data_IF_402255467195
#
_entry.id   IF_402255467195
#
_cell.length_a   1.000
_cell.length_b   1.000
_cell.length_c   1.000
_cell.angle_alpha   90.00
_cell.angle_beta   90.00
_cell.angle_gamma   90.00
#
_symmetry.space_group_name_H-M   'P 1'
#
loop_
_entity.id
_entity.type
_entity.pdbx_description
1 polymer ?
#
# COMPACT_ATOMS: atom_id res chain seq x y z
N UNK A 1 11.06 -1.61 16.01
CA UNK A 1 12.85 -1.39 15.49
C UNK A 1 13.31 -1.05 16.82
N UNK A 2 14.15 -1.73 18.03
CA UNK A 2 15.12 -1.58 18.99
C UNK A 2 15.62 -0.27 19.10
N UNK A 3 15.57 0.70 20.65
CA UNK A 3 16.88 2.30 20.16
C UNK A 3 18.19 1.46 19.59
N UNK A 4 18.93 0.60 19.73
CA UNK A 4 20.02 0.11 20.02
C UNK A 4 20.18 -0.42 18.34
N UNK A 5 19.16 -0.73 17.68
CA UNK A 5 19.26 -1.33 16.52
C UNK A 5 19.47 0.58 15.51
N UNK A 6 18.42 1.73 15.91
CA UNK A 6 18.73 3.02 15.45
C UNK A 6 19.57 3.37 15.70
N UNK A 7 20.37 3.30 16.71
CA UNK A 7 21.69 3.74 16.74
C UNK A 7 23.25 3.01 16.00
N UNK A 8 22.97 2.06 15.79
CA UNK A 8 24.11 0.85 15.16
C UNK A 8 23.97 1.17 13.46
N UNK A 9 22.54 1.36 13.31
CA UNK A 9 22.45 1.38 11.84
C UNK A 9 21.98 2.99 11.19
N UNK A 10 22.36 3.95 11.83
CA UNK A 10 22.83 5.18 11.23
C UNK A 10 22.39 5.70 10.22
N UNK A 11 22.88 5.31 9.07
CA UNK A 11 23.00 5.64 7.87
C UNK A 11 22.56 4.43 6.96
N UNK A 12 21.95 5.14 5.27
CA UNK A 12 21.60 4.46 4.50
C UNK A 12 22.24 4.81 3.21
N UNK A 13 22.50 3.78 2.32
CA UNK A 13 22.90 3.78 1.15
C UNK A 13 22.15 3.32 0.29
N UNK A 14 21.85 4.40 -0.89
CA UNK A 14 21.39 4.30 -2.03
C UNK A 14 22.05 3.37 -3.08
N UNK A 15 21.38 2.07 -3.48
CA UNK A 15 22.14 0.86 -4.08
C UNK A 15 21.03 1.71 -5.93
N UNK A 16 21.77 2.06 -7.26
CA UNK A 16 20.65 1.45 -8.06
C UNK A 16 21.64 0.17 -8.65
N UNK A 17 20.86 -0.65 -9.59
CA UNK A 17 20.59 -2.12 -9.92
C UNK A 17 22.03 -1.43 -11.20
N UNK A 18 22.29 -0.53 -11.42
CA UNK A 18 23.20 0.00 -12.96
C UNK A 18 23.28 -1.10 -14.13
N UNK A 19 22.20 -1.69 -14.75
CA UNK A 19 22.20 -2.67 -15.60
C UNK A 19 22.26 -2.48 -16.80
N UNK A 20 22.64 -1.06 -17.10
CA UNK A 20 21.94 -0.33 -18.44
C UNK A 20 20.62 0.28 -18.81
N UNK A 21 19.84 -0.02 -17.69
CA UNK A 21 18.34 0.70 -17.97
C UNK A 21 18.03 1.15 -16.61
N UNK A 22 18.80 1.57 -15.94
CA UNK A 22 19.00 2.47 -14.81
C UNK A 22 18.37 4.17 -15.53
N UNK A 23 17.63 4.93 -14.88
CA UNK A 23 17.49 6.03 -15.64
C UNK A 23 18.76 7.04 -14.96
N UNK A 24 19.05 8.21 -16.00
CA UNK A 24 20.12 9.12 -15.45
C UNK A 24 20.35 9.56 -13.82
N UNK A 25 18.92 9.97 -13.65
CA UNK A 25 18.49 10.38 -12.25
C UNK A 25 19.24 9.52 -10.99
N UNK A 26 18.39 8.27 -11.18
CA UNK A 26 18.70 7.34 -10.24
C UNK A 26 20.34 6.35 -10.22
N UNK A 27 20.91 7.00 -11.39
CA UNK A 27 22.27 6.26 -11.74
C UNK A 27 23.55 7.23 -10.62
N UNK A 28 23.13 8.40 -11.13
CA UNK A 28 23.53 9.27 -10.22
C UNK A 28 23.79 9.44 -8.31
N UNK A 29 22.56 8.91 -7.73
CA UNK A 29 22.02 8.24 -6.26
C UNK A 29 23.11 7.23 -6.24
N UNK A 30 23.55 6.48 -7.28
CA UNK A 30 24.23 4.85 -7.12
C UNK A 30 25.42 5.17 -5.89
N UNK A 31 25.18 4.39 -4.67
CA UNK A 31 26.47 4.93 -3.74
C UNK A 31 26.24 5.97 -2.90
N UNK A 32 25.70 6.59 -2.87
CA UNK A 32 25.31 8.18 -1.92
C UNK A 32 24.68 7.78 -0.56
N UNK A 33 25.27 8.04 0.40
CA UNK A 33 24.99 7.39 1.67
C UNK A 33 24.45 9.06 2.44
N UNK A 34 23.23 8.57 3.05
CA UNK A 34 22.64 9.73 4.08
C UNK A 34 22.43 8.66 5.56
N UNK A 35 22.24 10.34 6.22
CA UNK A 35 21.70 10.06 7.77
C UNK A 35 20.04 8.70 7.34
N UNK A 36 19.82 8.18 8.16
CA UNK A 36 18.92 7.36 8.01
C UNK A 36 17.19 7.94 8.50
N UNK A 37 17.48 9.10 9.29
CA UNK A 37 16.22 10.08 9.49
C UNK A 37 16.02 11.51 8.29
N UNK A 38 17.33 11.21 7.07
CA UNK A 38 16.95 12.38 6.42
C UNK A 38 16.23 12.51 6.06
N UNK A 39 15.21 13.89 5.86
CA UNK A 39 14.08 14.35 5.14
C UNK A 39 14.03 13.72 3.52
N UNK A 40 15.62 13.96 2.85
CA UNK A 40 15.34 13.00 1.66
C UNK A 40 14.44 11.87 1.36
N UNK A 41 14.78 10.79 2.69
CA UNK A 41 14.33 9.66 2.42
C UNK A 41 12.39 9.32 2.37
N UNK A 42 12.07 10.82 2.96
CA UNK A 42 10.24 10.73 2.91
C UNK A 42 9.56 11.17 1.78
N UNK A 43 10.57 11.69 0.45
CA UNK A 43 10.08 11.50 -0.78
C UNK A 43 10.92 10.59 -1.80
N UNK A 44 11.94 10.29 -2.01
CA UNK A 44 12.75 9.34 -2.31
C UNK A 44 13.34 7.88 -2.12
N UNK A 45 12.79 7.52 -1.19
CA UNK A 45 13.06 6.25 -0.96
C UNK A 45 11.95 4.91 -1.97
N UNK A 46 13.16 3.75 -2.54
CA UNK A 46 12.44 3.12 -3.78
C UNK A 46 11.52 2.53 -3.64
N UNK A 47 10.53 2.12 -4.41
CA UNK A 47 10.38 2.37 -5.83
C UNK A 47 10.35 4.23 -6.12
N UNK A 48 11.45 4.90 -6.90
CA UNK A 48 11.41 6.35 -7.49
C UNK A 48 10.78 6.63 -8.63
N UNK A 49 9.77 5.68 -9.33
CA UNK A 49 9.42 5.73 -10.40
C UNK A 49 8.79 4.34 -11.07
N UNK A 50 8.29 4.42 -12.17
CA UNK A 50 7.55 2.96 -12.50
C UNK A 50 8.79 2.00 -13.01
N UNK A 51 8.67 0.64 -12.57
CA UNK A 51 9.85 -0.09 -12.57
C UNK A 51 11.23 -0.01 -12.25
N UNK A 52 11.24 0.95 -11.41
CA UNK A 52 12.10 1.19 -10.63
C UNK A 52 12.63 -0.23 -9.49
N UNK A 53 14.26 -0.51 -9.60
CA UNK A 53 14.77 -1.87 -9.04
C UNK A 53 15.66 -1.01 -8.05
N UNK A 54 15.92 -0.10 -7.67
CA UNK A 54 16.84 0.82 -6.79
C UNK A 54 16.42 0.34 -5.47
N UNK A 55 17.86 -0.18 -4.44
CA UNK A 55 17.07 -0.58 -2.91
C UNK A 55 18.20 1.09 -2.32
N UNK A 56 17.51 0.25 -0.83
CA UNK A 56 18.30 1.23 0.42
C UNK A 56 18.97 -0.09 1.13
N UNK A 57 19.99 -0.17 1.37
CA UNK A 57 21.43 -0.78 2.23
C UNK A 57 21.44 -0.19 3.37
N UNK A 58 21.24 -0.30 4.69
CA UNK A 58 21.99 0.12 6.06
C UNK A 58 22.87 -0.34 6.51
N UNK A 59 24.16 1.12 6.14
CA UNK A 59 25.48 1.37 6.94
C UNK A 59 25.43 1.44 7.87
N UNK A 60 26.40 1.17 8.53
CA UNK A 60 27.14 1.73 10.07
C UNK A 60 28.23 2.95 9.79
N UNK A 61 28.83 3.29 10.93
CA UNK A 61 30.06 4.36 11.09
C UNK A 61 31.04 3.66 10.73
N UNK A 62 31.24 2.31 10.84
CA UNK A 62 32.80 1.79 10.90
C UNK A 62 32.76 1.34 9.43
N UNK A 63 31.16 0.77 8.52
CA UNK A 63 31.85 0.62 7.16
C UNK A 63 31.88 1.69 6.54
N UNK A 64 31.08 2.89 7.01
CA UNK A 64 31.61 4.21 6.21
C UNK A 64 33.31 4.83 6.41
N UNK A 65 33.69 4.27 7.26
CA UNK A 65 35.01 4.69 7.10
C UNK A 65 35.98 3.41 6.57
N UNK A 66 35.46 2.35 6.78
CA UNK A 66 36.27 1.29 6.20
C UNK A 66 36.21 1.05 4.87
N UNK A 67 35.32 1.43 4.32
CA UNK A 67 34.93 1.34 2.73
C UNK A 67 34.84 3.47 2.15
N UNK A 68 35.07 3.95 2.57
CA UNK A 68 35.72 5.12 2.40
C UNK A 68 34.55 6.15 1.66
N UNK A 69 33.29 5.55 2.22
CA UNK A 69 31.81 5.98 1.94
C UNK A 69 31.87 7.82 2.34
N UNK A 70 31.56 8.72 1.52
CA UNK A 70 31.09 9.90 1.76
C UNK A 70 30.01 10.14 2.46
N UNK A 71 29.52 10.57 3.66
CA UNK A 71 28.22 11.02 3.75
C UNK A 71 27.60 12.32 3.43
N UNK A 72 26.51 12.30 2.68
CA UNK A 72 25.61 14.12 1.85
C UNK A 72 24.63 13.80 3.18
N UNK A 73 24.64 15.15 3.10
CA UNK A 73 23.63 16.14 4.46
C UNK A 73 22.23 16.15 3.44
N UNK A 74 22.44 16.57 2.12
CA UNK A 74 21.15 16.76 1.71
C UNK A 74 21.58 16.75 -0.05
N UNK A 75 20.25 16.44 -0.88
CA UNK A 75 20.19 15.86 -2.21
C UNK A 75 18.93 15.97 -2.94
N UNK A 76 18.94 16.13 -4.18
CA UNK A 76 17.80 16.98 -4.76
C UNK A 76 16.97 15.71 -5.10
N UNK A 77 15.57 16.79 -4.95
CA UNK A 77 14.47 15.03 -5.31
C UNK A 77 14.40 14.74 -6.37
N UNK A 78 14.24 13.52 -6.88
CA UNK A 78 14.48 12.83 -8.02
C UNK A 78 13.40 11.29 -8.30
N UNK A 79 12.08 11.21 -7.31
CA UNK A 79 11.41 10.63 -8.07
C UNK A 79 10.44 11.22 -8.65
N UNK A 80 9.99 10.35 -9.17
CA UNK A 80 8.97 10.72 -10.68
C UNK A 80 7.56 11.31 -9.49
N UNK A 81 6.45 11.98 -10.05
CA UNK A 81 5.06 12.32 -9.62
C UNK A 81 4.92 11.08 -9.55
N UNK A 82 4.02 10.84 -8.23
CA UNK A 82 3.18 9.74 -7.88
C UNK A 82 3.99 8.62 -7.23
N UNK A 83 5.40 9.00 -7.02
CA UNK A 83 6.60 8.14 -6.15
C UNK A 83 7.24 8.76 -5.56
N UNK A 84 6.46 10.34 -5.17
CA UNK A 84 7.26 10.91 -4.01
C UNK A 84 7.26 11.03 -2.53
N UNK A 85 7.61 9.52 -2.00
CA UNK A 85 6.55 9.19 -1.21
C UNK A 85 8.04 8.58 -0.43
N UNK A 86 8.08 7.62 0.71
CA UNK A 86 8.21 6.46 1.77
C UNK A 86 7.51 5.26 1.54
N UNK A 87 7.51 4.36 1.16
CA UNK A 87 6.72 3.09 1.56
C UNK A 87 7.02 2.25 2.55
N UNK A 88 8.21 2.78 3.42
CA UNK A 88 8.57 2.28 5.02
C UNK A 88 7.85 2.76 5.57
N UNK A 89 7.59 4.17 5.40
CA UNK A 89 6.54 5.28 6.31
C UNK A 89 5.36 5.07 6.29
N UNK A 90 4.27 4.85 4.97
CA UNK A 90 3.25 5.00 4.20
C UNK A 90 2.90 4.18 5.53
N UNK A 91 1.76 4.50 6.57
CA UNK A 91 0.91 3.95 7.42
C UNK A 91 -0.10 4.06 5.83
N UNK A 92 -0.83 2.93 5.00
CA UNK A 92 -1.95 3.16 4.20
C UNK A 92 -2.72 3.70 3.95
N UNK A 93 -3.19 4.28 5.45
CA UNK A 93 -4.38 5.51 5.30
C UNK A 93 -3.78 6.67 5.13
N UNK A 94 -2.54 6.80 5.00
CA UNK A 94 -2.08 8.83 5.10
C UNK A 94 -1.43 9.14 3.82
N UNK A 95 -1.97 10.19 3.26
CA UNK A 95 -0.98 11.19 2.08
C UNK A 95 -1.75 10.45 0.92
N UNK A 96 -0.85 9.57 0.46
CA UNK A 96 -2.04 9.44 -1.40
C UNK A 96 -3.08 9.02 -1.47
N UNK A 97 -3.47 8.00 -0.77
CA UNK A 97 -4.93 7.74 -0.48
C UNK A 97 -5.61 8.94 -0.10
N UNK A 98 -5.76 9.63 0.20
CA UNK A 98 -6.40 10.63 1.26
C UNK A 98 -6.49 11.87 0.32
N UNK A 99 -4.93 12.24 -0.30
CA UNK A 99 -4.75 13.63 -1.34
C UNK A 99 -5.44 12.80 -2.39
N UNK A 100 -5.83 11.93 -2.56
CA UNK A 100 -6.65 11.24 -3.97
C UNK A 100 -7.85 11.42 -4.01
N UNK A 101 -8.48 11.06 -2.78
CA UNK A 101 -9.95 10.82 -2.29
C UNK A 101 -10.20 12.38 -2.03
N UNK A 102 -9.32 13.74 -1.80
CA UNK A 102 -9.85 14.83 -1.03
C UNK A 102 -9.94 15.77 -2.36
N UNK A 103 -8.80 15.27 -3.58
CA UNK A 103 -8.93 16.05 -4.80
C UNK A 103 -10.41 15.25 -5.54
N UNK A 104 -10.28 13.57 -5.27
CA UNK A 104 -11.53 13.22 -6.09
C UNK A 104 -13.08 14.06 -5.57
N UNK A 105 -12.90 13.55 -3.99
CA UNK A 105 -14.48 14.69 -3.13
C UNK A 105 -15.00 15.73 -4.43
N UNK A 106 -13.90 16.83 -4.22
CA UNK A 106 -14.10 17.99 -4.86
C UNK A 106 -14.48 18.23 -6.23
N UNK A 107 -13.80 17.09 -6.94
CA UNK A 107 -14.74 17.15 -8.20
C UNK A 107 -15.68 16.10 -8.33
N UNK A 108 -16.59 16.65 -8.36
CA UNK A 108 -17.87 15.71 -8.96
C UNK A 108 -18.07 14.92 -9.82
N UNK A 109 -18.13 13.69 -9.55
CA UNK A 109 -18.50 12.72 -10.23
C UNK A 109 -18.61 12.60 -11.56
N UNK A 110 -18.02 12.96 -12.64
CA UNK A 110 -18.63 13.16 -14.15
C UNK A 110 -18.71 12.23 -14.83
N UNK A 111 -19.84 11.37 -15.38
CA UNK A 111 -19.86 10.45 -16.13
C UNK A 111 -19.47 10.85 -16.84
N UNK A 112 -18.74 9.59 -17.62
CA UNK A 112 -17.57 9.27 -19.01
C UNK A 112 -18.40 9.68 -20.01
N UNK A 113 -19.86 8.78 -19.92
CA UNK A 113 -20.81 9.28 -20.88
C UNK A 113 -22.07 10.32 -20.68
N UNK A 114 -22.76 11.27 -21.20
CA UNK A 114 -24.13 11.45 -21.39
C UNK A 114 -25.17 10.47 -20.56
N UNK A 115 -25.04 9.41 -21.34
CA UNK A 115 -25.87 8.17 -21.09
C UNK A 115 -25.35 7.38 -19.72
N UNK A 116 -26.18 6.87 -18.78
CA UNK A 116 -26.40 6.09 -17.83
C UNK A 116 -25.98 4.24 -18.50
N UNK A 117 -26.13 2.70 -17.33
CA UNK A 117 -25.69 1.72 -17.71
C UNK A 117 -27.40 1.41 -18.80
N UNK A 118 -28.41 2.25 -18.56
CA UNK A 118 -29.78 1.92 -19.09
C UNK A 118 -29.60 2.01 -20.72
N UNK A 119 -28.90 2.56 -21.43
CA UNK A 119 -28.35 3.01 -22.61
C UNK A 119 -27.85 1.84 -23.11
N UNK A 120 -27.13 0.85 -22.40
CA UNK A 120 -26.81 -1.03 -22.76
C UNK A 120 -28.05 -1.50 -22.81
N UNK A 121 -29.29 -1.64 -22.31
CA UNK A 121 -29.73 -2.37 -21.58
C UNK A 121 -29.46 -3.03 -20.43
N UNK A 122 -28.75 -2.37 -19.75
CA UNK A 122 -28.28 -3.08 -18.11
C UNK A 122 -29.86 -2.47 -17.36
N UNK A 123 -30.15 -3.44 -16.71
CA UNK A 123 -31.27 -3.48 -16.03
C UNK A 123 -30.92 -2.93 -14.40
N UNK A 124 -32.26 -1.92 -14.30
CA UNK A 124 -32.12 -1.24 -13.12
C UNK A 124 -31.42 -2.26 -11.37
N UNK A 125 -31.88 -3.51 -11.50
CA UNK A 125 -31.51 -3.95 -10.95
C UNK A 125 -30.67 -5.33 -11.32
N UNK A 126 -29.98 -5.86 -10.87
CA UNK A 126 -29.14 -7.42 -11.39
C UNK A 126 -30.22 -8.36 -10.75
N UNK A 127 -30.66 -8.90 -12.07
CA UNK A 127 -31.63 -10.20 -11.54
C UNK A 127 -30.54 -10.80 -10.53
N UNK A 128 -31.50 -11.24 -8.90
CA UNK A 128 -30.17 -12.54 -7.98
C UNK A 128 -31.41 -13.79 -8.86
N UNK A 129 -30.31 -14.17 -9.27
CA UNK A 129 -29.91 -16.12 -9.07
C UNK A 129 -29.91 -16.54 -7.91
N UNK A 130 -30.76 -17.01 -7.56
CA UNK A 130 -30.34 -17.62 -5.92
C UNK A 130 -29.18 -19.37 -6.12
N UNK A 131 -28.31 -18.62 -5.14
CA UNK A 131 -27.64 -20.15 -5.22
C UNK A 131 -28.45 -21.48 -5.17
N UNK A 132 -27.69 -22.14 -5.99
CA UNK A 132 -28.56 -23.62 -6.18
C UNK A 132 -28.52 -24.87 -4.76
N UNK A 133 -27.22 -24.33 -4.12
CA UNK A 133 -26.86 -25.16 -2.96
C UNK A 133 -27.41 -24.00 -1.72
N UNK A 134 -28.03 -25.02 -0.56
CA UNK A 134 -28.03 -24.17 0.56
C UNK A 134 -26.57 -23.72 1.36
N UNK A 135 -26.21 -23.13 1.19
CA UNK A 135 -24.50 -22.85 2.22
C UNK A 135 -24.61 -23.15 3.54
N UNK A 136 -26.06 -23.06 4.24
CA UNK A 136 -25.89 -23.47 5.57
C UNK A 136 -27.54 -22.96 5.68
N UNK A 137 -27.76 -22.52 7.24
CA UNK A 137 -29.01 -21.62 7.94
C UNK A 137 -28.75 -20.56 7.85
N UNK A 138 -30.03 -19.76 7.57
CA UNK A 138 -30.01 -18.38 7.74
C UNK A 138 -29.70 -17.25 8.91
N UNK A 139 -29.47 -16.13 9.31
CA UNK A 139 -29.34 -16.27 10.66
C UNK A 139 -30.67 -15.81 11.06
N UNK A 140 -31.65 -15.74 9.60
CA UNK A 140 -33.14 -15.44 10.56
C UNK A 140 -33.73 -16.85 10.89
N UNK A 141 -33.18 -17.94 10.70
CA UNK A 141 -33.60 -19.03 11.08
C UNK A 141 -32.84 -19.81 12.22
N UNK A 142 -31.64 -19.01 12.52
CA UNK A 142 -31.11 -18.99 13.70
C UNK A 142 -31.64 -18.14 14.73
N UNK A 143 -32.28 -17.18 14.65
CA UNK A 143 -32.89 -16.22 15.48
C UNK A 143 -32.11 -15.07 15.86
N UNK A 144 -31.28 -14.82 15.00
CA UNK A 144 -30.01 -13.71 15.38
C UNK A 144 -28.94 -14.07 15.81
N UNK A 145 -28.77 -15.62 16.33
CA UNK A 145 -27.61 -15.97 16.93
C UNK A 145 -26.43 -16.28 15.81
N UNK A 146 -25.32 -15.04 15.65
CA UNK A 146 -24.36 -15.01 15.29
C UNK A 146 -23.37 -15.60 15.50
N UNK A 147 -23.19 -16.42 17.03
CA UNK A 147 -22.16 -17.37 17.45
C UNK A 147 -22.54 -18.54 16.93
N UNK A 148 -23.38 -18.98 16.47
CA UNK A 148 -23.96 -20.73 16.11
C UNK A 148 -23.84 -20.22 14.88
N UNK A 149 -24.06 -19.28 13.75
CA UNK A 149 -23.94 -18.85 12.15
C UNK A 149 -22.20 -19.10 12.13
N UNK A 150 -21.65 -18.31 12.87
CA UNK A 150 -20.24 -18.67 12.69
C UNK A 150 -19.40 -20.14 13.09
N UNK A 151 -19.76 -20.58 14.08
CA UNK A 151 -19.38 -21.46 14.03
C UNK A 151 -19.77 -23.28 13.02
N UNK A 152 -21.14 -23.03 12.54
CA UNK A 152 -21.53 -23.74 11.67
C UNK A 152 -20.54 -23.48 10.41
N UNK A 153 -20.69 -22.37 9.92
CA UNK A 153 -19.61 -21.77 8.98
C UNK A 153 -18.18 -22.09 8.68
N UNK A 154 -17.59 -22.32 10.30
CA UNK A 154 -16.06 -22.77 10.67
C UNK A 154 -16.29 -24.48 10.31
N UNK A 155 -17.11 -24.78 10.79
CA UNK A 155 -17.10 -26.92 10.59
C UNK A 155 -17.50 -27.08 9.42
N UNK A 156 -18.02 -25.98 8.27
CA UNK A 156 -18.20 -26.41 7.04
C UNK A 156 -16.95 -25.88 5.94
N UNK A 157 -16.40 -24.84 6.76
CA UNK A 157 -15.19 -24.34 5.36
C UNK A 157 -13.58 -24.80 6.24
N UNK A 158 -13.80 -24.45 7.41
CA UNK A 158 -12.54 -24.55 8.37
C UNK A 158 -12.01 -23.55 8.00
N UNK A 159 -10.64 -23.02 9.15
CA UNK A 159 -10.36 -21.93 9.32
C UNK A 159 -10.34 -21.30 10.44
N UNK A 160 -10.00 -19.88 10.48
CA UNK A 160 -10.55 -18.52 11.58
C UNK A 160 -11.05 -17.76 10.62
N UNK A 161 -12.27 -17.58 10.78
CA UNK A 161 -13.24 -16.53 10.75
C UNK A 161 -13.05 -15.25 11.14
N UNK A 162 -13.36 -13.93 9.56
CA UNK A 162 -12.63 -12.83 10.75
C UNK A 162 -14.29 -11.78 10.14
N UNK A 163 -14.98 -11.24 10.80
CA UNK A 163 -16.28 -10.59 10.60
C UNK A 163 -15.67 -9.54 10.41
N UNK A 164 -15.95 -9.03 9.39
CA UNK A 164 -16.13 -7.30 8.57
C UNK A 164 -16.98 -6.82 8.18
N UNK A 165 -16.90 -5.70 9.00
CA UNK A 165 -18.60 -4.64 8.79
C UNK A 165 -18.18 -3.78 8.28
N UNK A 166 -19.11 -3.87 7.11
CA UNK A 166 -19.17 -3.12 5.77
C UNK A 166 -20.11 -1.99 6.21
N UNK A 167 -19.55 -0.76 5.68
CA UNK A 167 -20.28 1.08 5.88
C UNK A 167 -21.60 0.59 5.76
N UNK A 168 -22.34 -0.29 4.84
CA UNK A 168 -24.21 -0.01 4.87
C UNK A 168 -24.60 -0.63 6.19
N UNK A 169 -23.90 -1.12 7.17
CA UNK A 169 -24.14 -1.30 8.47
C UNK A 169 -24.27 -3.01 8.12
N UNK A 170 -23.88 -3.80 7.15
CA UNK A 170 -23.93 -5.35 7.30
C UNK A 170 -22.95 -5.73 7.66
N UNK A 171 -22.57 -7.26 8.52
CA UNK A 171 -21.62 -7.84 8.75
C UNK A 171 -21.08 -9.20 7.45
N UNK A 172 -20.16 -9.15 7.50
CA UNK A 172 -19.92 -10.84 6.30
C UNK A 172 -19.18 -10.99 7.00
N UNK A 173 -19.00 -12.47 7.27
CA UNK A 173 -17.94 -13.89 7.66
C UNK A 173 -17.06 -14.28 6.24
N UNK A 174 -15.86 -13.86 6.27
CA UNK A 174 -14.64 -14.25 5.63
C UNK A 174 -14.11 -15.70 6.29
#
# INVERSE_FOLDING_TARGET
MTRELKDSRSYWQYVAVMDGRTRPANAAMNGKVLPADSPFWKRNFPPNGFNCRCTVVSVSKSEIVRDGLEVEEDLPDMADMGFLNNPGEINYRDILAQVAFKKAEKENWIPLTDYGPEKYGSPEKVPYEPMPSRLGPTLEELRGNKQKLRQLFHEAIGGESVLVNTPDGSSIIL
#
